data_IF_586152186831
#
_entry.id   IF_586152186831
#
_cell.length_a   1.000
_cell.length_b   1.000
_cell.length_c   1.000
_cell.angle_alpha   90.00
_cell.angle_beta   90.00
_cell.angle_gamma   90.00
#
_symmetry.space_group_name_H-M   'P 1'
#
loop_
_entity.id
_entity.type
_entity.pdbx_description
1 polymer ?
#
# COMPACT_ATOMS: atom_id res chain seq x y z
N UNK A 1 19.80 -14.79 -15.84
CA UNK A 1 20.91 -14.55 -14.52
C UNK A 1 19.55 -15.05 -13.51
N UNK A 2 19.65 -16.02 -12.78
CA UNK A 2 18.97 -16.27 -11.75
C UNK A 2 18.63 -15.30 -10.94
N UNK A 3 17.58 -14.95 -9.82
CA UNK A 3 17.52 -14.27 -9.19
C UNK A 3 17.99 -14.48 -8.18
N UNK A 4 18.91 -14.02 -7.32
CA UNK A 4 19.73 -14.51 -5.99
C UNK A 4 18.35 -14.95 -5.40
N UNK A 5 18.79 -15.82 -4.42
CA UNK A 5 17.71 -15.45 -3.18
C UNK A 5 17.65 -14.33 -2.23
N UNK A 6 16.18 -13.70 -2.34
CA UNK A 6 16.26 -12.89 -1.79
C UNK A 6 15.88 -13.39 -0.32
N UNK A 7 17.46 -12.63 0.37
CA UNK A 7 17.32 -12.61 1.17
C UNK A 7 16.28 -11.51 1.86
N UNK A 8 15.44 -12.24 3.18
CA UNK A 8 14.90 -11.56 3.89
C UNK A 8 15.41 -10.52 5.03
N UNK A 9 15.13 -9.15 4.06
CA UNK A 9 16.25 -7.54 4.80
C UNK A 9 15.63 -7.74 6.30
N UNK A 10 14.33 -8.42 6.61
CA UNK A 10 13.55 -7.81 7.81
C UNK A 10 14.25 -8.84 8.80
N UNK A 11 13.88 -8.96 10.37
CA UNK A 11 14.43 -9.70 11.55
C UNK A 11 12.75 -9.51 12.48
N UNK A 12 12.95 -10.73 13.06
CA UNK A 12 11.99 -10.65 14.51
C UNK A 12 10.38 -11.04 13.66
N UNK A 13 9.59 -10.44 14.63
CA UNK A 13 7.97 -10.40 13.89
C UNK A 13 8.28 -9.69 12.30
N UNK A 14 8.67 -8.96 12.27
CA UNK A 14 8.48 -8.84 10.45
C UNK A 14 9.01 -9.33 9.45
N UNK A 15 10.39 -10.43 10.16
CA UNK A 15 10.73 -11.69 9.42
C UNK A 15 9.79 -12.99 9.07
N UNK A 16 8.77 -12.86 10.29
CA UNK A 16 7.56 -14.00 10.35
C UNK A 16 6.57 -13.40 9.65
N UNK A 17 6.38 -12.24 9.63
CA UNK A 17 4.92 -11.64 9.17
C UNK A 17 5.57 -12.08 7.42
N UNK A 18 6.84 -11.56 7.02
CA UNK A 18 6.93 -11.34 5.64
C UNK A 18 7.44 -13.16 5.12
N UNK A 19 7.00 -13.92 5.58
CA UNK A 19 7.20 -15.67 5.14
C UNK A 19 5.93 -15.94 5.13
N UNK A 20 4.95 -15.50 5.81
CA UNK A 20 3.75 -15.66 6.09
C UNK A 20 2.97 -14.98 4.35
N UNK A 21 3.31 -13.62 4.15
CA UNK A 21 3.12 -12.94 2.97
C UNK A 21 3.62 -13.85 1.83
N UNK A 22 4.56 -13.66 1.70
CA UNK A 22 5.30 -14.65 0.47
C UNK A 22 3.90 -15.45 0.09
N UNK A 23 3.81 -16.60 1.12
CA UNK A 23 2.65 -17.38 0.60
C UNK A 23 0.83 -16.81 0.07
N UNK A 24 0.76 -15.77 0.30
CA UNK A 24 -0.39 -15.15 0.33
C UNK A 24 -0.58 -14.49 -0.30
N UNK A 25 0.21 -13.22 -0.65
CA UNK A 25 0.73 -12.16 -1.12
C UNK A 25 2.02 -11.99 -1.72
N UNK A 26 2.42 -13.07 -2.64
CA UNK A 26 3.92 -13.12 -2.45
C UNK A 26 4.69 -11.83 -3.20
N UNK A 27 3.69 -11.23 -3.85
CA UNK A 27 4.67 -9.29 -4.50
C UNK A 27 3.97 -8.04 -3.24
N UNK A 28 3.63 -8.45 -2.02
CA UNK A 28 3.74 -7.80 -1.64
C UNK A 28 4.60 -6.94 -0.63
N UNK A 29 5.64 -7.42 -0.42
CA UNK A 29 7.12 -6.90 0.05
C UNK A 29 7.58 -6.25 -1.35
N UNK A 30 7.48 -6.94 -2.42
CA UNK A 30 8.35 -6.69 -3.68
C UNK A 30 7.23 -4.86 -4.08
N UNK A 31 6.17 -4.82 -3.68
CA UNK A 31 5.57 -3.57 -3.94
C UNK A 31 5.79 -2.71 -3.07
N UNK A 32 6.03 -3.05 -1.60
CA UNK A 32 6.97 -2.45 -0.84
C UNK A 32 8.37 -1.69 -0.90
N UNK A 33 8.73 -2.45 -1.25
CA UNK A 33 10.43 -2.07 -1.80
C UNK A 33 10.63 -1.45 -3.00
N UNK A 34 9.55 -1.71 -4.20
CA UNK A 34 9.65 -0.76 -5.52
C UNK A 34 9.00 0.53 -5.30
N UNK A 35 7.67 0.65 -4.20
CA UNK A 35 7.09 1.90 -3.15
C UNK A 35 8.52 2.90 -2.54
N UNK A 36 9.27 2.64 -2.05
CA UNK A 36 10.64 2.81 -1.27
C UNK A 36 11.01 3.59 -2.36
N UNK A 37 11.80 2.43 -3.60
CA UNK A 37 12.70 3.12 -4.54
C UNK A 37 12.18 3.66 -5.27
N UNK A 38 10.55 4.02 -5.66
CA UNK A 38 9.93 5.18 -6.23
C UNK A 38 10.06 6.31 -5.79
N UNK A 39 10.07 6.55 -4.28
CA UNK A 39 9.92 7.85 -3.86
C UNK A 39 11.62 8.38 -3.75
N UNK A 40 12.51 7.24 -3.39
CA UNK A 40 13.73 8.01 -3.16
C UNK A 40 14.27 8.62 -4.69
N UNK A 41 13.60 8.32 -5.92
CA UNK A 41 14.03 8.46 -7.16
C UNK A 41 13.05 10.21 -7.24
N UNK A 42 12.29 10.24 -6.89
CA UNK A 42 11.34 11.54 -7.03
C UNK A 42 11.21 12.58 -6.36
N UNK A 43 11.73 12.19 -4.86
CA UNK A 43 11.65 12.76 -3.73
C UNK A 43 13.20 12.84 -2.98
N UNK A 44 13.69 14.28 -3.12
CA UNK A 44 15.15 14.16 -2.18
C UNK A 44 15.13 16.01 -1.31
N UNK A 45 15.65 15.62 -0.12
CA UNK A 45 15.46 16.62 0.62
C UNK A 45 14.31 15.83 2.27
N UNK A 46 13.98 17.25 3.10
CA UNK A 46 12.92 16.84 4.15
C UNK A 46 11.64 16.75 2.80
N UNK A 47 11.11 15.66 3.36
CA UNK A 47 10.03 15.15 2.58
C UNK A 47 8.77 15.05 3.95
N UNK A 48 7.57 15.69 4.01
CA UNK A 48 6.30 15.40 4.30
C UNK A 48 5.69 14.59 4.41
N UNK A 49 5.47 13.11 4.85
CA UNK A 49 4.68 11.74 4.82
C UNK A 49 3.59 11.38 5.21
N UNK A 50 2.54 10.69 4.80
CA UNK A 50 1.18 10.23 5.77
C UNK A 50 1.61 8.87 4.80
N UNK A 51 1.17 7.70 5.68
CA UNK A 51 1.22 6.41 5.03
C UNK A 51 -0.20 5.92 5.63
N UNK A 52 -1.17 5.28 4.30
CA UNK A 52 -2.41 4.59 5.14
C UNK A 52 -2.21 3.10 4.82
N UNK A 53 -3.05 2.52 6.00
CA UNK A 53 -2.83 1.12 6.34
C UNK A 53 -1.53 0.56 6.42
N UNK A 54 -0.46 0.91 7.99
CA UNK A 54 0.56 0.91 7.83
C UNK A 54 1.36 -0.81 7.91
N UNK A 55 -0.08 -1.40 8.76
CA UNK A 55 0.12 -3.13 8.85
C UNK A 55 1.16 -2.89 10.30
N UNK A 56 2.25 -4.14 10.07
CA UNK A 56 3.48 -3.98 10.55
C UNK A 56 4.62 -3.35 10.51
N UNK A 57 4.15 -2.37 9.47
CA UNK A 57 5.19 -1.52 8.84
C UNK A 57 6.21 -1.90 7.79
N UNK A 58 5.73 -2.78 7.00
CA UNK A 58 7.16 -3.41 5.90
C UNK A 58 7.11 -2.53 5.39
N UNK A 59 6.47 -1.78 4.55
CA UNK A 59 6.45 -0.68 3.80
C UNK A 59 6.84 0.63 4.42
N UNK A 60 6.30 0.99 5.13
CA UNK A 60 7.04 2.07 6.28
C UNK A 60 8.67 2.00 6.67
N UNK A 61 9.05 0.67 6.61
CA UNK A 61 10.72 0.21 6.67
C UNK A 61 11.24 0.84 5.38
N UNK A 62 10.61 0.10 3.94
CA UNK A 62 10.50 0.56 2.99
C UNK A 62 11.42 2.05 2.41
N UNK A 63 10.37 2.64 2.81
CA UNK A 63 9.71 4.23 2.51
C UNK A 63 10.93 5.08 3.42
N UNK A 64 11.02 5.04 4.69
CA UNK A 64 12.50 5.30 5.39
C UNK A 64 13.49 4.87 5.56
N UNK A 65 13.57 3.41 4.51
CA UNK A 65 15.52 3.39 4.29
C UNK A 65 16.22 3.64 3.13
N UNK A 66 14.58 4.18 2.25
CA UNK A 66 14.89 4.45 0.75
C UNK A 66 14.90 6.37 0.60
N UNK A 67 14.61 7.04 1.36
CA UNK A 67 14.05 7.83 1.83
C UNK A 67 14.69 8.72 3.22
N UNK A 68 15.92 8.78 3.60
CA UNK A 68 16.58 9.39 4.63
C UNK A 68 15.70 10.94 5.14
N UNK A 69 15.41 11.64 4.27
CA UNK A 69 14.78 12.83 4.61
C UNK A 69 13.35 12.79 4.57
N UNK A 70 13.00 11.43 4.87
CA UNK A 70 11.20 11.51 4.94
C UNK A 70 11.03 11.45 6.71
N UNK A 71 9.64 12.39 6.90
CA UNK A 71 9.63 12.55 7.91
C UNK A 71 7.74 11.80 8.09
N UNK A 72 7.72 10.72 8.51
CA UNK A 72 6.48 9.80 8.41
C UNK A 72 5.53 9.75 9.17
N UNK A 73 4.24 10.26 9.08
CA UNK A 73 2.97 9.66 10.18
C UNK A 73 2.25 8.37 9.66
N UNK A 74 2.49 7.37 10.05
CA UNK A 74 2.08 6.00 9.72
C UNK A 74 0.65 5.71 10.41
N UNK A 75 -0.46 5.47 9.61
CA UNK A 75 -1.53 5.06 10.21
C UNK A 75 -2.20 3.93 9.74
N UNK A 76 -2.86 3.31 10.96
CA UNK A 76 -3.44 1.87 10.89
C UNK A 76 -4.93 2.37 11.75
N UNK A 77 -6.09 1.10 11.59
CA UNK A 77 -6.97 1.24 12.17
C UNK A 77 -6.67 0.03 13.67
N UNK A 78 -6.15 -1.31 13.46
CA UNK A 78 -5.75 -1.85 14.48
C UNK A 78 -4.39 -1.80 14.98
N UNK A 79 -4.93 -1.32 16.68
CA UNK A 79 -4.11 -1.14 17.66
C UNK A 79 -3.01 -2.53 17.51
N UNK A 80 -3.33 -3.64 17.35
CA UNK A 80 -2.31 -4.63 17.70
C UNK A 80 -1.28 -4.80 16.19
N UNK A 81 -1.48 -4.33 14.86
CA UNK A 81 -0.83 -4.26 13.76
C UNK A 81 0.17 -2.94 14.36
N UNK A 82 -0.11 -1.91 14.99
CA UNK A 82 0.81 -0.83 15.35
C UNK A 82 1.47 -1.21 16.62
N UNK A 83 1.18 -1.86 17.49
CA UNK A 83 2.13 -2.75 18.56
C UNK A 83 2.97 -3.42 17.83
N UNK A 84 2.96 -4.21 16.86
CA UNK A 84 3.77 -5.01 16.48
C UNK A 84 4.79 -4.07 15.29
N UNK A 85 4.36 -2.70 14.77
CA UNK A 85 4.98 -1.70 14.06
C UNK A 85 5.97 -1.10 14.56
N UNK A 86 5.71 -0.63 16.07
CA UNK A 86 6.21 0.06 16.84
C UNK A 86 7.37 -0.81 17.61
N UNK A 87 7.54 -1.87 17.96
CA UNK A 87 8.57 -2.95 17.92
C UNK A 87 9.58 -2.81 17.51
N UNK A 88 8.91 -3.47 16.17
CA UNK A 88 9.83 -3.52 14.57
C UNK A 88 10.36 -2.33 14.42
N UNK A 89 10.07 -0.94 14.69
CA UNK A 89 10.73 0.31 13.95
C UNK A 89 10.94 1.16 15.07
N UNK A 90 11.14 0.86 16.64
CA UNK A 90 11.55 1.30 16.97
C UNK A 90 12.53 2.56 17.33
N UNK A 91 13.63 2.13 16.17
CA UNK A 91 14.66 2.91 16.28
C UNK A 91 14.40 4.16 15.11
N UNK A 92 13.09 4.51 14.07
CA UNK A 92 12.97 5.06 13.69
C UNK A 92 11.92 5.99 14.39
N UNK A 93 11.04 5.64 15.39
CA UNK A 93 10.27 6.34 16.32
C UNK A 93 11.30 6.97 17.15
N UNK A 94 12.65 6.46 17.76
CA UNK A 94 13.38 6.69 18.57
C UNK A 94 14.44 8.26 17.84
N UNK A 95 14.29 8.10 16.76
CA UNK A 95 15.14 9.00 16.00
C UNK A 95 13.96 10.41 15.47
N UNK A 96 12.83 9.91 15.68
CA UNK A 96 11.87 11.34 15.43
C UNK A 96 11.35 11.39 14.08
N UNK A 97 11.72 10.18 13.48
CA UNK A 97 11.20 9.97 11.33
C UNK A 97 9.74 9.70 11.45
N UNK A 98 9.27 8.89 12.56
CA UNK A 98 8.38 8.09 12.61
C UNK A 98 7.47 8.23 13.66
N UNK A 99 5.64 8.52 13.32
CA UNK A 99 4.95 8.38 14.10
C UNK A 99 3.75 7.39 14.20
N UNK A 100 3.49 6.95 14.99
CA UNK A 100 2.24 5.94 14.71
C UNK A 100 1.04 6.76 14.80
N UNK A 101 -0.40 6.36 14.21
CA UNK A 101 -1.70 6.75 14.58
C UNK A 101 -2.43 5.57 14.73
N UNK A 102 -3.34 5.18 15.55
CA UNK A 102 -4.48 4.63 15.11
C UNK A 102 -6.12 5.68 15.16
N UNK A 103 -6.35 5.38 13.70
CA UNK A 103 -7.46 5.57 13.43
C UNK A 103 -8.09 5.20 12.39
N UNK A 104 -9.44 5.71 11.93
CA UNK A 104 -9.79 5.50 10.87
C UNK A 104 -9.50 6.30 9.37
N UNK A 105 -8.92 5.79 8.29
CA UNK A 105 -7.92 6.37 7.49
C UNK A 105 -9.23 7.54 6.96
N UNK A 106 -9.90 7.75 7.00
CA UNK A 106 -10.55 8.88 6.31
C UNK A 106 -11.04 10.27 7.42
N UNK A 107 -11.30 9.41 8.58
CA UNK A 107 -10.87 10.83 9.14
C UNK A 107 -9.74 11.38 9.41
N UNK A 108 -8.66 10.78 9.86
CA UNK A 108 -7.21 11.03 9.43
C UNK A 108 -6.96 11.60 8.98
N UNK A 109 -7.59 11.53 7.50
CA UNK A 109 -7.15 12.53 6.45
C UNK A 109 -7.93 13.41 6.41
N UNK A 110 -8.79 14.08 6.40
CA UNK A 110 -9.73 14.85 7.00
C UNK A 110 -9.31 15.92 7.69
N UNK A 111 -8.68 15.71 8.49
CA UNK A 111 -8.30 16.15 9.72
C UNK A 111 -6.62 17.09 9.59
N UNK A 112 -6.29 16.87 8.33
CA UNK A 112 -5.06 16.95 7.64
C UNK A 112 -5.19 18.39 7.02
N UNK A 113 -4.34 19.55 7.71
CA UNK A 113 -4.33 20.79 6.54
C UNK A 113 -4.61 20.32 5.07
N UNK A 114 -4.88 21.52 4.64
CA UNK A 114 -4.54 21.22 3.15
C UNK A 114 -2.91 21.56 2.20
N UNK A 115 -2.91 21.08 1.54
CA UNK A 115 -1.50 21.38 0.72
C UNK A 115 -0.23 20.92 1.81
N UNK A 116 -0.75 20.10 3.16
CA UNK A 116 0.64 20.12 3.94
C UNK A 116 1.59 18.91 3.57
N UNK A 117 1.30 18.16 3.02
CA UNK A 117 2.08 16.96 2.92
C UNK A 117 2.62 16.83 1.11
N UNK A 118 4.18 16.46 1.17
CA UNK A 118 4.47 16.17 -0.12
C UNK A 118 4.16 14.76 -0.54
N UNK A 119 3.62 13.38 0.65
CA UNK A 119 3.55 12.21 -0.13
C UNK A 119 2.87 11.94 0.70
N UNK A 120 1.65 11.14 0.04
CA UNK A 120 0.83 9.88 0.80
C UNK A 120 1.18 8.74 0.13
N UNK A 121 1.26 7.64 0.96
CA UNK A 121 1.94 6.25 0.18
C UNK A 121 0.87 5.36 1.20
N UNK A 122 0.37 4.15 0.54
CA UNK A 122 -0.52 3.03 0.75
C UNK A 122 0.30 1.96 0.48
N UNK A 123 0.15 1.07 0.90
CA UNK A 123 0.25 -0.57 0.08
C UNK A 123 -0.75 -1.60 0.58
N UNK A 124 -1.32 -2.54 0.09
CA UNK A 124 -1.92 -3.16 -0.20
C UNK A 124 -3.14 -2.64 1.11
N UNK A 125 -3.60 -1.74 1.20
CA UNK A 125 -4.67 -0.89 2.13
C UNK A 125 -5.98 -0.64 1.13
N UNK A 126 -5.87 0.02 0.08
CA UNK A 126 -6.85 0.59 -0.13
C UNK A 126 -7.98 0.12 -0.67
N UNK A 127 -7.55 -1.56 -1.31
CA UNK A 127 -8.46 -2.36 -2.12
C UNK A 127 -9.59 -2.80 -1.16
N UNK A 128 -9.20 -2.38 0.44
CA UNK A 128 -9.91 -2.82 1.46
C UNK A 128 -11.24 -2.17 1.86
N UNK A 129 -11.54 -0.63 1.06
CA UNK A 129 -11.75 0.21 0.90
C UNK A 129 -13.24 -0.25 0.43
N UNK A 130 -13.84 0.46 0.67
CA UNK A 130 -15.72 0.72 -0.24
C UNK A 130 -15.29 1.45 -0.92
N UNK A 131 -16.10 1.57 -2.27
CA UNK A 131 -15.99 2.13 -3.64
C UNK A 131 -16.22 3.50 -3.11
N UNK A 132 -17.53 4.07 -2.63
CA UNK A 132 -17.34 5.30 -2.04
C UNK A 132 -16.48 5.88 -0.96
N UNK A 133 -16.43 4.92 -0.14
CA UNK A 133 -15.12 5.08 1.31
C UNK A 133 -14.64 5.76 0.04
N UNK A 134 -13.50 4.98 -0.68
CA UNK A 134 -12.09 5.01 -1.72
C UNK A 134 -12.34 6.28 -2.21
N UNK A 135 -13.24 6.94 -2.92
CA UNK A 135 -13.36 8.00 -3.88
C UNK A 135 -12.96 9.08 -2.58
N UNK A 136 -13.95 8.74 -1.59
CA UNK A 136 -13.92 10.45 -0.45
C UNK A 136 -11.97 10.19 -0.10
N UNK A 137 -11.61 9.58 0.46
CA UNK A 137 -10.33 9.10 0.70
C UNK A 137 -9.60 9.51 0.00
N UNK A 138 -9.37 9.45 -1.38
CA UNK A 138 -8.74 9.69 -2.88
C UNK A 138 -8.85 11.16 -2.95
N UNK A 139 -10.22 12.12 -3.16
CA UNK A 139 -10.21 13.15 -2.74
C UNK A 139 -9.74 14.03 -1.51
N UNK A 140 -9.91 13.47 -0.17
CA UNK A 140 -9.18 14.07 0.81
C UNK A 140 -7.55 13.78 0.69
N UNK A 141 -7.09 12.61 0.02
CA UNK A 141 -5.40 12.59 -0.49
C UNK A 141 -4.94 13.73 -1.47
N UNK A 142 -5.97 13.92 -2.54
CA UNK A 142 -5.61 15.15 -3.35
C UNK A 142 -5.43 16.98 -2.68
N UNK A 143 -6.46 16.88 -1.75
CA UNK A 143 -6.86 17.70 -0.89
C UNK A 143 -5.30 18.01 -0.10
N UNK A 144 -4.93 17.56 0.77
CA UNK A 144 -3.81 17.11 1.78
C UNK A 144 -2.22 17.47 1.08
N UNK A 145 -2.29 16.77 -0.25
CA UNK A 145 -1.08 16.74 -1.04
C UNK A 145 -0.77 18.46 -1.44
N UNK A 146 0.34 18.90 -1.37
CA UNK A 146 0.93 20.16 -2.01
C UNK A 146 0.75 20.20 -3.23
N UNK A 147 1.05 21.06 -4.04
CA UNK A 147 1.21 20.96 -5.82
C UNK A 147 2.65 20.46 -6.01
N UNK A 148 2.52 19.86 -7.02
CA UNK A 148 3.76 18.78 -6.95
C UNK A 148 3.76 17.51 -6.08
N UNK A 149 2.92 17.03 -5.23
CA UNK A 149 2.79 16.79 -4.12
C UNK A 149 2.10 14.56 -4.83
N UNK A 150 2.93 13.72 -4.17
CA UNK A 150 3.05 12.58 -4.67
C UNK A 150 2.28 11.28 -4.01
N UNK A 151 0.84 10.89 -4.38
CA UNK A 151 0.33 9.65 -4.00
C UNK A 151 0.54 8.56 -4.80
N UNK A 152 1.29 7.47 -3.75
CA UNK A 152 2.22 6.41 -4.11
C UNK A 152 1.33 5.11 -3.76
N UNK A 153 0.40 4.12 -4.37
CA UNK A 153 -0.17 2.79 -3.87
C UNK A 153 0.06 1.89 -4.58
N UNK A 154 0.57 0.79 -3.54
CA UNK A 154 1.32 -0.31 -4.47
C UNK A 154 -0.29 -1.11 -3.53
N UNK A 155 -0.99 -1.68 -4.24
CA UNK A 155 -2.13 -2.39 -4.25
C UNK A 155 -2.87 -3.85 -5.49
N UNK A 156 -3.71 -4.38 -4.82
CA UNK A 156 -4.41 -5.28 -5.48
C UNK A 156 -5.31 -4.23 -6.66
N UNK A 157 -5.48 -4.29 -7.88
CA UNK A 157 -5.74 -4.03 -8.58
C UNK A 157 -6.42 -5.02 -10.18
N UNK A 158 -8.12 -5.28 -10.02
CA UNK A 158 -8.47 -6.49 -10.74
C UNK A 158 -8.38 -5.93 -12.26
N UNK A 159 -8.20 -7.23 -12.88
CA UNK A 159 -7.91 -6.89 -14.54
C UNK A 159 -9.34 -6.30 -15.08
N UNK A 160 -9.48 -5.59 -16.11
CA UNK A 160 -10.22 -4.86 -16.99
C UNK A 160 -10.73 -5.89 -17.53
N UNK A 161 -10.33 -6.92 -17.94
CA UNK A 161 -10.76 -8.49 -18.67
C UNK A 161 -11.09 -8.94 -17.36
N UNK A 162 -13.05 -9.25 -17.14
CA UNK A 162 -13.60 -10.22 -16.20
C UNK A 162 -13.22 -11.34 -16.42
N UNK A 163 -13.02 -12.18 -17.81
CA UNK A 163 -12.66 -13.50 -17.73
C UNK A 163 -11.23 -13.80 -17.41
N UNK A 164 -10.02 -12.84 -17.51
CA UNK A 164 -8.57 -13.16 -17.26
C UNK A 164 -8.84 -12.87 -15.66
N UNK A 165 -9.88 -12.28 -14.94
CA UNK A 165 -9.41 -11.58 -13.74
C UNK A 165 -9.97 -12.98 -12.85
N UNK A 166 -10.98 -13.81 -13.71
CA UNK A 166 -11.18 -15.16 -12.89
C UNK A 166 -10.62 -16.27 -13.11
N UNK A 167 -9.77 -16.01 -14.36
CA UNK A 167 -9.03 -16.90 -14.20
C UNK A 167 -7.71 -17.08 -13.71
N UNK A 168 -7.20 -15.63 -12.82
CA UNK A 168 -6.54 -15.45 -12.51
C UNK A 168 -6.43 -15.52 -10.82
N UNK A 169 -7.87 -15.93 -10.47
CA UNK A 169 -8.91 -15.38 -9.03
C UNK A 169 -8.93 -17.28 -8.94
N UNK A 170 -8.90 -18.21 -9.54
CA UNK A 170 -9.19 -19.37 -9.53
C UNK A 170 -7.39 -20.05 -9.23
N UNK A 171 -6.37 -19.59 -9.85
CA UNK A 171 -5.03 -19.87 -9.74
C UNK A 171 -4.39 -19.76 -8.49
N UNK A 172 -5.01 -18.17 -7.95
CA UNK A 172 -4.61 -18.02 -6.84
C UNK A 172 -5.07 -18.96 -5.49
N UNK A 173 -6.30 -19.01 -5.69
CA UNK A 173 -7.17 -19.68 -4.79
C UNK A 173 -6.88 -21.45 -4.76
N UNK A 174 -6.28 -22.30 -6.05
CA UNK A 174 -5.70 -23.22 -6.32
C UNK A 174 -4.05 -23.31 -5.46
N UNK A 175 -3.53 -22.65 -5.63
CA UNK A 175 -1.89 -22.12 -4.83
C UNK A 175 -2.17 -22.10 -3.26
N UNK A 176 -2.73 -21.25 -2.89
CA UNK A 176 -3.35 -21.12 -1.87
C UNK A 176 -3.91 -22.50 -0.99
N UNK A 177 -4.67 -23.34 -1.40
CA UNK A 177 -5.13 -24.62 -1.43
C UNK A 177 -4.05 -25.80 -1.04
N UNK A 178 -3.27 -25.39 -2.15
CA UNK A 178 -1.75 -26.43 -1.98
C UNK A 178 -0.80 -26.14 -1.01
N UNK A 179 -0.66 -24.81 -0.46
CA UNK A 179 0.10 -23.98 -0.19
C UNK A 179 -0.46 -24.59 1.76
N UNK A 180 -1.51 -24.07 1.56
CA UNK A 180 -2.22 -24.18 3.27
C UNK A 180 -2.52 -26.04 3.87
N UNK A 181 -2.77 -26.42 2.83
CA UNK A 181 -2.85 -27.73 3.28
C UNK A 181 -1.32 -28.75 3.24
N UNK A 182 -0.70 -28.33 2.74
CA UNK A 182 1.02 -28.64 2.86
C UNK A 182 1.40 -28.21 4.53
N UNK A 183 1.24 -26.92 4.69
CA UNK A 183 1.36 -26.50 5.90
C UNK A 183 0.51 -26.94 6.96
N UNK A 184 -0.70 -27.89 6.72
CA UNK A 184 -1.68 -27.94 8.08
C UNK A 184 -1.95 -26.76 8.76
N UNK A 185 -2.40 -25.59 8.04
CA UNK A 185 -2.99 -24.75 8.16
C UNK A 185 -3.97 -24.12 7.49
N UNK A 186 -5.01 -25.14 7.64
CA UNK A 186 -6.40 -24.75 6.79
C UNK A 186 -7.16 -23.98 7.61
N UNK A 187 -6.79 -23.77 8.81
CA UNK A 187 -7.46 -22.10 9.64
C UNK A 187 -7.36 -20.89 9.04
N UNK A 188 -6.22 -20.94 8.70
CA UNK A 188 -5.94 -19.48 7.99
C UNK A 188 -5.73 -19.28 6.88
N UNK A 189 -6.29 -20.77 6.08
CA UNK A 189 -6.86 -21.00 4.81
C UNK A 189 -8.07 -20.48 4.29
N UNK A 190 -9.27 -20.60 5.54
CA UNK A 190 -10.69 -20.36 5.49
C UNK A 190 -10.51 -18.66 5.77
N UNK A 191 -9.80 -18.20 6.52
CA UNK A 191 -9.98 -16.84 6.90
C UNK A 191 -9.40 -16.15 5.95
N UNK A 192 -8.13 -16.33 4.96
CA UNK A 192 -8.38 -15.85 3.86
C UNK A 192 -8.87 -15.85 2.66
N UNK A 193 -9.58 -17.17 2.34
CA UNK A 193 -10.64 -17.34 1.34
C UNK A 193 -11.61 -16.22 1.61
N UNK A 194 -11.98 -16.06 2.64
CA UNK A 194 -13.42 -15.29 3.26
C UNK A 194 -12.64 -13.89 3.05
N UNK A 195 -11.51 -12.94 2.97
CA UNK A 195 -11.68 -11.95 2.97
C UNK A 195 -11.07 -11.66 1.35
N UNK A 196 -10.38 -12.39 0.88
CA UNK A 196 -10.36 -12.46 -0.44
C UNK A 196 -11.59 -12.46 -1.72
N UNK A 197 -12.66 -12.56 -0.57
CA UNK A 197 -13.90 -12.81 -1.18
C UNK A 197 -14.99 -11.67 -1.00
N UNK A 198 -14.51 -10.90 -0.09
CA UNK A 198 -15.00 -9.58 0.20
C UNK A 198 -14.56 -8.37 -0.09
N UNK A 199 -12.93 -8.80 -0.18
CA UNK A 199 -12.92 -7.53 -1.71
C UNK A 199 -13.07 -7.72 -3.16
N UNK A 200 -13.57 -8.60 -3.26
CA UNK A 200 -14.24 -9.17 -4.82
C UNK A 200 -15.34 -8.76 -5.16
N UNK A 201 -16.16 -8.12 -3.94
CA UNK A 201 -17.52 -7.66 -4.44
C UNK A 201 -17.45 -6.76 -5.13
N UNK A 202 -18.79 -6.07 -5.51
CA UNK A 202 -18.67 -5.26 -6.38
C UNK A 202 -18.69 -3.64 -5.70
N UNK A 203 -18.94 -3.80 -4.37
CA UNK A 203 -19.20 -2.34 -3.88
C UNK A 203 -17.49 -2.26 -3.21
N UNK A 204 -16.60 -3.13 -3.39
CA UNK A 204 -14.80 -3.07 -3.07
C UNK A 204 -14.39 -3.40 -4.21
N UNK A 205 -14.39 -3.70 -4.94
CA UNK A 205 -13.57 -4.24 -6.07
C UNK A 205 -12.77 -2.98 -6.95
N UNK A 206 -11.49 -2.96 -7.03
CA UNK A 206 -10.85 -2.07 -7.66
C UNK A 206 -10.35 -2.43 -8.66
N UNK A 207 -11.23 -2.15 -9.79
CA UNK A 207 -10.66 -2.08 -11.46
C UNK A 207 -9.87 -1.04 -11.47
N UNK A 208 -8.90 -2.17 -12.64
CA UNK A 208 -7.42 -0.80 -12.83
C UNK A 208 -7.88 0.45 -13.35
N UNK A 209 -8.65 0.33 -14.57
CA UNK A 209 -8.51 1.11 -15.76
C UNK A 209 -9.07 2.05 -15.01
N UNK A 210 -10.83 2.14 -14.58
CA UNK A 210 -11.73 2.73 -13.39
C UNK A 210 -11.15 3.67 -12.74
N UNK A 211 -9.72 2.69 -12.09
CA UNK A 211 -9.64 3.52 -10.77
C UNK A 211 -8.04 4.48 -11.23
N UNK A 212 -7.55 4.33 -12.19
CA UNK A 212 -6.90 5.82 -12.83
C UNK A 212 -7.75 6.60 -13.10
N UNK A 213 -8.66 6.34 -13.79
CA UNK A 213 -9.55 7.47 -14.29
C UNK A 213 -10.39 8.00 -13.41
N UNK A 214 -10.96 7.46 -12.36
CA UNK A 214 -11.24 8.02 -10.78
C UNK A 214 -9.93 9.04 -10.48
N UNK A 215 -8.48 8.40 -10.33
CA UNK A 215 -7.57 9.36 -10.36
C UNK A 215 -7.63 10.61 -11.00
N UNK A 216 -7.41 10.88 -11.97
CA UNK A 216 -7.30 11.20 -13.39
C UNK A 216 -8.49 12.67 -13.07
N UNK A 217 -9.91 12.11 -12.78
CA UNK A 217 -11.05 12.85 -12.70
C UNK A 217 -11.02 14.00 -11.31
N UNK A 218 -10.12 13.28 -10.04
CA UNK A 218 -9.68 14.25 -9.20
C UNK A 218 -8.70 15.13 -9.40
N UNK A 219 -7.97 15.22 -10.50
CA UNK A 219 -6.98 15.84 -10.78
C UNK A 219 -5.61 15.50 -10.76
N UNK A 220 -5.51 14.20 -10.79
CA UNK A 220 -3.98 14.17 -10.64
C UNK A 220 -3.50 13.50 -12.39
N UNK A 221 -2.19 14.60 -12.05
CA UNK A 221 -1.52 14.40 -13.19
C UNK A 221 -0.01 14.49 -12.98
N UNK A 222 1.10 13.67 -13.67
CA UNK A 222 0.80 12.35 -14.27
C UNK A 222 0.61 11.36 -13.71
N UNK A 223 -0.12 10.18 -13.75
CA UNK A 223 -0.70 8.71 -13.22
C UNK A 223 0.15 7.79 -13.98
N UNK A 224 1.27 7.28 -13.35
CA UNK A 224 2.12 6.56 -14.27
C UNK A 224 1.96 5.40 -13.39
N UNK A 225 2.33 4.11 -14.05
CA UNK A 225 2.19 2.61 -13.67
C UNK A 225 4.09 2.02 -13.39
N UNK A 226 4.73 2.14 -12.00
CA UNK A 226 5.86 1.97 -11.58
C UNK A 226 5.92 0.70 -11.81
N UNK A 227 5.13 -0.33 -11.26
CA UNK A 227 5.13 -1.81 -11.59
C UNK A 227 3.62 -2.95 -11.66
N UNK A 228 3.58 -3.74 -12.77
CA UNK A 228 2.68 -4.39 -12.79
C UNK A 228 2.30 -5.67 -12.83
N UNK A 229 1.80 -6.59 -12.04
CA UNK A 229 1.96 -8.45 -12.18
C UNK A 229 0.65 -9.19 -11.82
N UNK A 230 -0.30 -9.07 -12.92
CA UNK A 230 -1.51 -10.12 -12.48
C UNK A 230 -2.04 -8.81 -12.18
N UNK A 231 -3.14 -8.64 -10.49
CA UNK A 231 -3.70 -8.43 -9.87
C UNK A 231 -2.38 -6.51 -9.02
N UNK A 232 -1.51 -7.27 -8.44
CA UNK A 232 -0.48 -6.23 -8.04
C UNK A 232 0.08 -5.43 -9.11
N UNK A 233 0.11 -3.93 -8.47
CA UNK A 233 0.12 -2.83 -9.00
C UNK A 233 0.81 -1.89 -8.57
N UNK A 234 1.95 -0.70 -8.82
CA UNK A 234 2.23 0.08 -7.77
C UNK A 234 1.76 1.27 -8.98
N UNK A 235 0.78 2.10 -8.58
CA UNK A 235 0.47 3.52 -9.39
C UNK A 235 1.17 4.53 -8.86
N UNK A 236 1.59 5.39 -8.80
CA UNK A 236 2.30 6.41 -8.92
C UNK A 236 1.13 8.11 -9.31
N UNK A 237 0.73 8.63 -8.50
CA UNK A 237 -0.23 10.07 -9.18
C UNK A 237 0.39 11.51 -8.69
N UNK A 238 0.94 12.13 -9.48
CA UNK A 238 0.81 13.87 -8.87
C UNK A 238 -0.40 14.90 -9.06
N UNK A 239 -0.13 15.49 -7.84
CA UNK A 239 -0.54 16.68 -7.62
C UNK A 239 -0.05 17.84 -8.37
N UNK A 240 -0.68 18.16 -9.46
CA UNK A 240 -0.04 19.19 -10.75
C UNK A 240 0.46 19.95 -10.15
N UNK A 241 1.98 20.84 -10.01
CA UNK A 241 2.67 21.51 -9.66
C UNK A 241 1.81 23.32 -10.36
N UNK A 242 1.66 23.94 -10.31
CA UNK A 242 0.82 25.28 -10.15
C UNK A 242 2.11 25.87 -10.95
N UNK A 243 1.61 25.65 -12.41
CA UNK A 243 2.77 26.52 -13.46
C UNK A 243 1.87 27.69 -13.18
N UNK A 244 3.43 28.97 -12.70
CA UNK A 244 3.20 30.24 -11.98
C UNK A 244 3.47 30.52 -13.91
N UNK A 245 2.32 31.20 -14.03
CA UNK A 245 1.87 31.96 -15.11
C UNK A 245 2.80 33.38 -15.47
#
# INVERSE_FOLDING_TARGET
MPLTENANPFTGALSEEYEMLQHICPNHPLLAEKLGQYVSRQRQGAISGFEIGCGTGISTYSLLSAAPGLSLVALDASAKMLEQARANLSAEVAAGRLRFVEADALEALRALPDESLDLVASNYATHNFRADYRREAFGEIFRALKPGGLFINGDRFALDDREAHLSLTQATLRHWFETFTGLGRLDLLEEWVIHFFSDETSDRIMVFTPALEELGALGFAPIEVGFREGVDTLVAAMKPSIRKA
#
